data_IF_531463704840
#
_entry.id   IF_531463704840
#
_cell.length_a   1.000
_cell.length_b   1.000
_cell.length_c   1.000
_cell.angle_alpha   90.00
_cell.angle_beta   90.00
_cell.angle_gamma   90.00
#
_symmetry.space_group_name_H-M   'P 1'
#
loop_
_entity.id
_entity.type
_entity.pdbx_description
1 polymer ?
#
# COMPACT_ATOMS: atom_id res chain seq x y z
N UNK A 1 13.79 13.97 -4.39
CA UNK A 1 13.40 13.07 -5.07
C UNK A 1 12.03 13.19 -5.87
N UNK A 2 11.72 13.70 -7.20
CA UNK A 2 10.54 13.65 -7.66
C UNK A 2 9.80 12.36 -7.35
N UNK A 3 8.54 12.12 -7.67
CA UNK A 3 7.26 11.65 -7.43
C UNK A 3 6.99 10.66 -8.92
N UNK A 4 6.53 9.93 -8.90
CA UNK A 4 6.43 9.32 -10.27
C UNK A 4 5.84 10.18 -11.26
N UNK A 5 6.05 10.42 -12.66
CA UNK A 5 5.35 10.80 -13.24
C UNK A 5 4.22 10.43 -13.89
N UNK A 6 2.65 10.43 -13.52
CA UNK A 6 1.65 10.16 -13.65
C UNK A 6 0.67 11.08 -14.60
N UNK A 7 -0.26 10.93 -15.78
CA UNK A 7 -0.58 11.31 -16.81
C UNK A 7 -1.91 12.04 -16.37
N UNK A 8 -2.39 11.41 -15.21
CA UNK A 8 -3.96 11.86 -14.40
C UNK A 8 -4.07 13.46 -14.06
N UNK A 9 -4.51 14.35 -14.01
CA UNK A 9 -4.98 15.67 -13.50
C UNK A 9 -4.97 15.70 -11.58
N UNK A 10 -4.74 14.46 -11.31
CA UNK A 10 -4.99 14.80 -9.42
C UNK A 10 -3.51 14.39 -9.14
N UNK A 11 -2.41 14.61 -9.69
CA UNK A 11 -0.87 14.43 -9.50
C UNK A 11 -0.79 14.35 -7.39
N UNK A 12 -1.51 15.58 -6.87
CA UNK A 12 -1.30 15.90 -5.74
C UNK A 12 -1.59 14.67 -4.54
N UNK A 13 -2.36 14.22 -5.03
CA UNK A 13 -3.28 13.60 -3.79
C UNK A 13 -3.39 11.96 -4.07
N UNK A 14 -2.79 11.45 -4.93
CA UNK A 14 -2.79 10.14 -6.11
C UNK A 14 -1.63 9.48 -5.16
N UNK A 15 -0.44 10.02 -4.31
CA UNK A 15 0.54 9.36 -4.28
C UNK A 15 0.21 9.60 -2.27
N UNK A 16 -0.42 8.23 -1.59
CA UNK A 16 -0.54 8.57 -0.32
C UNK A 16 0.56 8.09 0.55
N UNK A 17 1.16 7.10 0.11
CA UNK A 17 2.83 6.24 1.23
C UNK A 17 3.99 6.12 0.69
N UNK A 18 4.59 6.33 1.48
CA UNK A 18 6.53 5.86 1.11
C UNK A 18 6.71 4.95 1.37
N UNK A 19 7.60 3.96 0.91
CA UNK A 19 8.18 2.58 2.21
C UNK A 19 8.90 2.15 1.01
N UNK A 20 9.53 1.05 1.69
CA UNK A 20 10.80 -0.01 0.97
C UNK A 20 10.15 -1.11 0.72
N UNK A 21 10.42 -1.22 -0.43
CA UNK A 21 10.14 -2.64 -1.19
C UNK A 21 11.86 -3.79 -1.69
N UNK A 22 11.97 -4.26 -0.70
CA UNK A 22 13.24 -5.45 -1.05
C UNK A 22 14.69 -4.19 -0.91
N UNK A 23 14.53 -3.13 -0.31
CA UNK A 23 16.02 -2.51 -0.29
C UNK A 23 15.60 -0.62 -1.22
N UNK A 24 14.46 -0.94 -1.43
CA UNK A 24 14.20 -0.13 -3.33
C UNK A 24 13.07 0.86 -2.37
N UNK A 25 13.13 2.12 -3.20
CA UNK A 25 12.03 3.00 -2.61
C UNK A 25 10.63 2.99 -3.08
N UNK A 26 10.03 2.98 -2.23
CA UNK A 26 8.72 2.99 -3.25
C UNK A 26 7.58 3.68 -2.79
N UNK A 27 6.44 3.71 -3.46
CA UNK A 27 5.21 4.95 -3.37
C UNK A 27 4.28 4.07 -3.99
N UNK A 28 3.38 4.45 -3.17
CA UNK A 28 1.91 3.65 -3.44
C UNK A 28 0.48 4.61 -3.61
N UNK A 29 0.59 4.30 -5.02
CA UNK A 29 -0.85 5.42 -5.43
C UNK A 29 -1.94 4.53 -6.13
N UNK A 30 -2.89 5.37 -5.70
CA UNK A 30 -4.42 5.33 -5.76
C UNK A 30 -4.71 4.66 -7.17
N UNK A 31 -4.51 4.21 -7.81
CA UNK A 31 -4.87 3.50 -9.00
C UNK A 31 -6.35 4.02 -9.56
N UNK A 32 -7.52 3.60 -9.07
CA UNK A 32 -8.97 3.51 -8.76
C UNK A 32 -9.39 3.76 -8.03
N UNK A 33 -10.61 4.84 -7.38
CA UNK A 33 -11.16 4.50 -6.08
C UNK A 33 -12.17 4.25 -6.61
N UNK A 34 -12.68 4.20 -7.28
CA UNK A 34 -14.08 2.99 -7.87
C UNK A 34 -13.94 1.41 -8.28
N UNK A 35 -12.35 1.22 -8.20
CA UNK A 35 -11.68 -0.18 -8.43
C UNK A 35 -11.23 -0.74 -7.59
N UNK A 36 -11.10 0.32 -6.12
CA UNK A 36 -10.71 -0.06 -5.12
C UNK A 36 -9.20 -1.08 -4.96
N UNK A 37 -8.21 -0.75 -6.17
CA UNK A 37 -6.60 -0.83 -6.04
C UNK A 37 -5.69 0.36 -6.19
N UNK A 38 -5.20 -0.25 -5.87
CA UNK A 38 -3.51 0.64 -5.57
C UNK A 38 -2.19 0.21 -6.45
N UNK A 39 -2.03 0.96 -6.60
CA UNK A 39 -0.69 0.64 -7.73
C UNK A 39 0.69 0.97 -6.70
N UNK A 40 1.69 0.01 -6.79
CA UNK A 40 3.23 0.08 -6.03
C UNK A 40 4.20 0.67 -7.58
N UNK A 41 4.72 1.61 -7.13
CA UNK A 41 5.56 2.64 -7.55
C UNK A 41 7.24 2.13 -7.28
N UNK A 42 8.16 1.99 -7.30
CA UNK A 42 9.37 1.49 -7.40
C UNK A 42 10.44 2.17 -8.14
N UNK A 43 11.41 3.39 -7.10
CA UNK A 43 12.42 3.84 -7.79
C UNK A 43 13.32 2.92 -8.00
N UNK A 44 14.30 2.52 -8.90
CA UNK A 44 15.39 1.58 -8.96
C UNK A 44 16.82 2.51 -9.13
N UNK A 45 16.72 3.45 -9.85
CA UNK A 45 18.03 4.44 -10.19
C UNK A 45 17.39 5.54 -9.47
N UNK A 46 18.51 6.00 -8.25
CA UNK A 46 18.43 7.30 -7.06
C UNK A 46 18.91 8.28 -8.28
N UNK A 47 19.00 9.74 -8.59
CA UNK A 47 19.23 10.39 -9.48
C UNK A 47 19.02 10.94 -10.64
N UNK A 48 18.27 9.55 -11.12
CA UNK A 48 17.52 9.77 -12.69
C UNK A 48 16.14 10.18 -12.17
N UNK A 49 15.64 11.31 -11.96
CA UNK A 49 14.72 11.54 -11.83
C UNK A 49 12.77 10.77 -12.64
N UNK A 50 13.39 10.09 -13.53
CA UNK A 50 12.45 9.35 -14.38
C UNK A 50 12.73 7.71 -14.54
N UNK A 51 13.28 7.30 -13.23
CA UNK A 51 13.26 6.12 -12.51
C UNK A 51 12.17 5.41 -12.22
N UNK A 52 11.22 5.93 -11.94
CA UNK A 52 10.15 5.41 -11.60
C UNK A 52 9.77 4.15 -12.04
N UNK A 53 9.00 2.82 -11.82
CA UNK A 53 8.74 1.99 -12.40
C UNK A 53 7.08 1.45 -11.65
N UNK A 54 6.22 1.26 -12.77
CA UNK A 54 5.35 0.82 -12.19
C UNK A 54 5.36 -0.73 -11.69
N UNK A 55 5.32 -1.81 -10.80
CA UNK A 55 5.19 -2.87 -10.82
C UNK A 55 4.16 -3.83 -11.13
N UNK A 56 3.29 -3.09 -9.93
CA UNK A 56 1.71 -4.36 -9.96
C UNK A 56 0.65 -3.10 -9.84
N UNK A 57 -0.63 -3.59 -9.67
CA UNK A 57 -1.71 -3.13 -9.23
C UNK A 57 -1.95 -3.97 -8.14
N UNK A 58 -2.86 -3.90 -6.97
CA UNK A 58 -3.26 -4.47 -5.79
C UNK A 58 -4.85 -4.25 -6.01
N UNK A 59 -5.40 -5.61 -5.85
CA UNK A 59 -7.11 -5.78 -6.05
C UNK A 59 -6.72 -6.03 -4.50
N UNK A 60 -7.67 -4.96 -3.77
CA UNK A 60 -7.83 -5.02 -2.69
C UNK A 60 -9.18 -5.48 -2.10
N UNK A 61 -10.20 -5.69 -2.78
CA UNK A 61 -11.49 -6.07 -2.64
C UNK A 61 -12.57 -6.17 -3.80
N UNK A 62 -13.36 -6.83 -3.57
CA UNK A 62 -14.71 -7.54 -4.97
C UNK A 62 -15.77 -6.46 -4.19
N UNK A 63 -15.98 -5.17 -3.21
CA UNK A 63 -16.87 -4.42 -3.37
C UNK A 63 -15.60 -2.72 -3.30
N UNK A 64 -15.10 -2.49 -4.22
CA UNK A 64 -14.03 -1.27 -4.18
C UNK A 64 -14.64 -0.15 -3.54
N UNK A 65 -15.65 0.63 -3.93
CA UNK A 65 -16.57 1.41 -3.97
C UNK A 65 -16.79 1.75 -2.35
N UNK A 66 -16.85 0.91 -1.44
CA UNK A 66 -16.85 1.01 -0.10
C UNK A 66 -15.39 1.32 0.67
N UNK A 67 -14.45 1.07 0.36
CA UNK A 67 -13.00 1.38 0.20
C UNK A 67 -13.09 3.30 0.36
N UNK A 68 -12.84 3.27 1.85
CA UNK A 68 -12.07 4.73 1.12
C UNK A 68 -10.57 5.59 2.16
N UNK A 69 -10.07 4.61 2.43
CA UNK A 69 -8.56 4.35 3.05
C UNK A 69 -7.70 3.68 2.64
N UNK A 70 -6.96 3.60 2.29
CA UNK A 70 -5.59 1.90 2.47
C UNK A 70 -4.03 2.83 2.44
N UNK A 71 -4.03 1.55 3.61
CA UNK A 71 -2.61 1.81 3.98
C UNK A 71 -1.75 0.43 3.90
N UNK A 72 -0.53 0.61 3.14
CA UNK A 72 0.21 -0.72 3.04
C UNK A 72 1.20 -0.44 4.76
N UNK A 73 0.80 -1.95 5.10
CA UNK A 73 1.78 -2.01 6.63
C UNK A 73 2.94 -2.34 6.26
N UNK A 74 2.92 -3.15 5.15
CA UNK A 74 4.55 -4.02 5.09
C UNK A 74 4.86 -4.60 3.27
N UNK A 75 5.60 -4.69 2.70
CA UNK A 75 5.41 -4.94 1.44
C UNK A 75 6.89 -5.79 1.26
N UNK A 76 6.24 -7.09 0.48
CA UNK A 76 7.38 -8.34 1.01
C UNK A 76 7.55 -9.12 -0.75
N UNK A 77 8.64 -9.94 -0.92
CA UNK A 77 8.65 -9.88 -2.58
C UNK A 77 7.10 -10.63 -3.31
N UNK A 78 6.61 -11.12 -2.69
CA UNK A 78 5.42 -12.28 -3.13
C UNK A 78 3.63 -11.49 -3.22
N UNK A 79 3.74 -10.78 -1.68
CA UNK A 79 2.53 -10.32 -0.94
C UNK A 79 2.82 -8.93 -0.54
N UNK A 80 1.84 -8.03 -0.29
CA UNK A 80 1.52 -6.99 0.40
C UNK A 80 0.73 -6.87 1.39
N UNK A 81 0.75 -7.06 2.67
CA UNK A 81 -0.19 -6.50 3.65
C UNK A 81 -0.63 -5.27 3.93
N UNK A 82 -2.15 -4.85 3.88
CA UNK A 82 -2.67 -3.41 3.82
C UNK A 82 -3.49 -3.60 5.11
N UNK A 83 -3.73 -2.42 5.60
CA UNK A 83 -4.57 -2.10 5.98
C UNK A 83 -6.19 -1.42 5.27
N UNK A 84 -6.67 -1.77 5.35
CA UNK A 84 -8.03 -1.79 4.46
C UNK A 84 -9.10 -0.91 5.28
N UNK A 85 -9.86 0.33 5.27
CA UNK A 85 -11.08 0.63 5.63
C UNK A 85 -12.35 0.79 4.58
N UNK A 86 -13.52 0.34 5.09
CA UNK A 86 -14.79 0.05 4.25
C UNK A 86 -16.11 1.38 4.84
N UNK A 87 -16.29 1.65 4.51
CA UNK A 87 -17.68 2.45 4.92
C UNK A 87 -18.65 1.57 6.05
N UNK A 88 -18.42 0.18 5.14
CA UNK A 88 -19.48 -0.42 5.56
C UNK A 88 -19.26 -1.11 6.96
N UNK A 89 -18.06 -1.34 7.60
CA UNK A 89 -17.59 -2.13 8.77
C UNK A 89 -17.13 -1.02 9.89
N UNK A 90 -17.04 -0.87 10.76
CA UNK A 90 -16.35 -0.02 11.99
C UNK A 90 -15.50 -0.46 12.25
N UNK A 91 -14.51 -0.17 11.39
CA UNK A 91 -12.35 -1.09 11.99
C UNK A 91 -11.87 -0.76 10.76
N UNK A 92 -10.23 -1.41 10.37
CA UNK A 92 -9.79 -1.27 9.67
C UNK A 92 -9.31 -2.60 9.36
N UNK A 93 -9.44 -3.35 7.96
CA UNK A 93 -9.08 -5.17 8.01
C UNK A 93 -8.07 -5.08 7.70
N UNK A 94 -7.04 -5.98 8.03
CA UNK A 94 -5.76 -6.58 7.70
C UNK A 94 -5.98 -7.14 5.81
N UNK A 95 -5.69 -6.95 4.87
CA UNK A 95 -5.78 -8.14 3.74
C UNK A 95 -4.34 -7.92 3.48
N UNK A 96 -3.97 -9.16 2.99
CA UNK A 96 -2.91 -9.64 2.45
C UNK A 96 -3.16 -9.68 1.22
N UNK A 97 -2.63 -8.93 -0.23
CA UNK A 97 -2.77 -9.25 -1.73
C UNK A 97 -1.74 -9.49 -2.34
N UNK A 98 -1.46 -10.18 -2.65
CA UNK A 98 -0.91 -10.94 -3.50
C UNK A 98 -0.40 -10.88 -4.82
N UNK A 99 1.11 -10.40 -4.94
CA UNK A 99 1.49 -9.91 -6.48
C UNK A 99 1.04 -10.85 -8.09
N UNK A 100 1.36 -11.38 -8.09
CA UNK A 100 1.02 -12.35 -9.39
C UNK A 100 -0.26 -13.25 -9.19
N UNK A 101 -1.03 -13.13 -8.24
CA UNK A 101 -2.97 -13.22 -8.36
C UNK A 101 -3.63 -12.35 -8.11
N UNK A 102 -4.70 -12.25 -8.80
CA UNK A 102 -5.52 -11.53 -8.31
C UNK A 102 -6.47 -11.71 -7.15
N UNK A 103 -5.38 -12.20 -6.30
CA UNK A 103 -6.06 -12.76 -4.86
C UNK A 103 -5.64 -12.05 -4.00
N UNK A 104 -6.91 -11.97 -2.75
CA UNK A 104 -6.36 -11.15 -1.46
C UNK A 104 -7.00 -12.38 -0.29
N UNK A 105 -6.55 -11.68 1.00
CA UNK A 105 -6.92 -12.89 2.28
C UNK A 105 -6.93 -11.79 3.06
N UNK A 106 -8.53 -11.70 3.44
CA UNK A 106 -8.34 -11.07 4.53
C UNK A 106 -8.06 -11.51 5.77
N UNK A 107 -7.00 -11.01 6.84
CA UNK A 107 -7.03 -12.22 8.22
C UNK A 107 -7.48 -10.94 9.03
N UNK A 108 -8.10 -12.08 9.77
CA UNK A 108 -8.80 -11.12 10.96
C UNK A 108 -8.08 -10.75 11.67
N UNK A 109 -7.80 -9.48 12.54
CA UNK A 109 -6.98 -8.81 13.06
C UNK A 109 -7.92 -8.07 14.27
N UNK A 110 -7.64 -8.58 15.55
CA UNK A 110 -8.58 -7.38 16.27
C UNK A 110 -7.55 -6.35 16.96
N UNK A 111 -8.17 -5.25 16.72
CA UNK A 111 -7.39 -3.47 16.29
C UNK A 111 -7.25 -3.78 17.55
N UNK A 112 -7.79 -3.68 18.84
CA UNK A 112 -7.44 -3.60 19.89
C UNK A 112 -6.80 -3.77 20.86
N UNK A 113 -5.90 -5.12 20.00
CA UNK A 113 -5.03 -5.83 20.80
C UNK A 113 -3.55 -5.30 19.95
N UNK A 114 -3.26 -5.03 18.79
CA UNK A 114 -2.21 -4.66 17.86
C UNK A 114 -1.04 -3.53 18.85
N UNK A 115 -0.44 -3.78 19.18
CA UNK A 115 0.72 -2.68 19.24
C UNK A 115 1.25 -2.34 18.09
N UNK A 116 1.62 -1.21 18.26
CA UNK A 116 2.30 -0.22 17.06
C UNK A 116 3.74 -0.73 17.45
N UNK A 117 4.90 -1.36 16.56
CA UNK A 117 6.29 -1.84 16.48
C UNK A 117 6.77 0.21 16.98
N UNK A 118 7.35 -0.08 17.75
CA UNK A 118 8.18 1.15 18.19
C UNK A 118 9.34 1.11 18.27
N UNK A 119 10.59 1.49 17.57
CA UNK A 119 11.88 0.88 17.64
C UNK A 119 12.37 1.54 18.53
N UNK A 120 11.99 2.68 19.88
CA UNK A 120 12.16 2.36 20.90
C UNK A 120 11.67 1.44 22.28
N UNK A 121 11.15 0.61 22.15
CA UNK A 121 10.75 -0.59 22.89
C UNK A 121 12.25 -1.63 22.57
N UNK A 122 12.91 -1.80 21.99
CA UNK A 122 14.14 -2.56 21.68
C UNK A 122 14.79 -2.09 22.68
N UNK A 123 15.13 -1.37 23.95
CA UNK A 123 16.04 -1.22 24.92
C UNK A 123 15.50 -2.44 25.68
N UNK A 124 15.85 -3.61 25.75
CA UNK A 124 15.88 -4.62 27.19
C UNK A 124 17.24 -4.41 27.06
N UNK A 125 17.91 -4.39 28.60
CA UNK A 125 19.15 -4.64 28.97
C UNK A 125 19.84 -5.92 28.78
#
# INVERSE_FOLDING_TARGET
MPLPVVEDHFAGDYFRHLGDFGGCLCVFGQADTNAGSMDLWVMREYDAGNSWTKLFNLKLSNQPEQIYHVNPIFVMETSTFLEVHTKSESGAKLVRSYHKEEKFEEIRVDRQSMIGYEESLLWLE
#
